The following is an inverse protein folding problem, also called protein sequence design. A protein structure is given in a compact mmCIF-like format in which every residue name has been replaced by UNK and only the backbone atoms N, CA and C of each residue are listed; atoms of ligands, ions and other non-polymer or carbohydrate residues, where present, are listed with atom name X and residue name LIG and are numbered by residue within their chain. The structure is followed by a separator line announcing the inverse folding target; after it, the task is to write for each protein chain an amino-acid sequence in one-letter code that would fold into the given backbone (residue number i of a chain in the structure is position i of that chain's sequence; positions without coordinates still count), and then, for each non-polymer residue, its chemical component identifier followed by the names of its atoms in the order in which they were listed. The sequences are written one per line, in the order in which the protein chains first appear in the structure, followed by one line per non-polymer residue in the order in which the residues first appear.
data_IF_265418430990
#
_entry.id   IF_265418430990
#
_cell.length_a   1.000
_cell.length_b   1.000
_cell.length_c   1.000
_cell.angle_alpha   90.00
_cell.angle_beta   90.00
_cell.angle_gamma   90.00
#
_symmetry.space_group_name_H-M   'P 1'
#
loop_
_entity.id
_entity.type
_entity.pdbx_description
1 polymer ?
#
# COMPACT_ATOMS: atom_id res chain seq x y z
N UNK A 1 -12.74 -13.70 2.58
CA UNK A 1 -12.23 -12.71 3.19
C UNK A 1 -13.28 -11.60 2.03
N UNK A 2 -13.90 -10.65 2.68
CA UNK A 2 -14.71 -9.96 1.19
C UNK A 2 -13.37 -8.87 0.63
N UNK A 3 -13.96 -8.59 -0.66
CA UNK A 3 -12.72 -7.84 -1.38
C UNK A 3 -13.27 -6.34 -1.73
N UNK A 4 -12.64 -5.67 -1.04
CA UNK A 4 -12.78 -4.17 -1.32
C UNK A 4 -11.93 -3.32 -3.00
N UNK A 5 -13.11 -2.47 -3.07
CA UNK A 5 -12.00 -1.39 -3.70
C UNK A 5 -11.99 0.09 -3.12
N UNK A 6 -10.95 0.84 -3.51
CA UNK A 6 -10.54 1.97 -2.76
C UNK A 6 -10.35 2.47 -4.06
N UNK A 7 -10.27 3.94 -3.69
CA UNK A 7 -10.32 5.21 -4.61
C UNK A 7 -9.20 6.05 -4.15
N UNK A 8 -7.95 6.23 -4.26
CA UNK A 8 -6.41 6.79 -3.59
C UNK A 8 -6.33 7.81 -4.27
N UNK A 9 -6.04 8.92 -3.38
CA UNK A 9 -4.70 10.06 -4.46
C UNK A 9 -3.64 10.14 -3.53
N UNK A 10 -2.30 10.46 -4.28
CA UNK A 10 -0.98 10.51 -3.32
C UNK A 10 0.15 11.59 -4.09
N UNK A 11 0.84 11.82 -3.00
CA UNK A 11 2.01 12.80 -3.83
C UNK A 11 3.01 11.39 -4.24
N UNK A 12 3.15 11.48 -5.50
CA UNK A 12 4.13 10.45 -5.66
C UNK A 12 5.60 10.97 -5.64
N UNK A 13 6.11 12.08 -5.32
CA UNK A 13 7.42 12.99 -5.05
C UNK A 13 8.61 11.93 -4.27
N UNK A 14 7.81 11.27 -3.30
CA UNK A 14 8.63 10.43 -2.15
C UNK A 14 8.57 8.85 -2.22
N UNK A 15 8.25 8.61 -3.93
CA UNK A 15 8.08 7.16 -3.29
C UNK A 15 8.55 6.57 -5.06
N UNK A 16 9.30 5.30 -5.01
CA UNK A 16 9.49 4.65 -6.28
C UNK A 16 8.40 3.91 -6.68
N UNK A 17 7.53 4.78 -6.93
CA UNK A 17 5.78 4.80 -8.08
C UNK A 17 4.79 3.89 -6.92
N UNK A 18 4.17 2.81 -7.71
CA UNK A 18 3.04 1.69 -7.11
C UNK A 18 3.51 0.86 -6.35
N UNK A 19 4.42 0.02 -7.46
CA UNK A 19 4.56 -1.45 -7.11
C UNK A 19 5.39 -1.53 -5.87
N UNK A 20 5.87 -2.44 -5.14
CA UNK A 20 6.51 -3.17 -4.39
C UNK A 20 7.61 -3.30 -4.91
N UNK A 21 8.59 -2.97 -4.34
CA UNK A 21 10.21 -2.60 -4.63
C UNK A 21 11.17 -2.97 -3.70
N UNK A 22 12.24 -4.12 -3.66
CA UNK A 22 12.97 -4.15 -2.60
C UNK A 22 13.73 -2.98 -2.12
N UNK A 23 13.45 -2.66 -0.66
CA UNK A 23 14.53 -1.48 -0.22
C UNK A 23 13.97 -0.15 -0.71
N UNK A 24 12.97 0.03 -1.22
CA UNK A 24 12.45 1.41 -2.26
C UNK A 24 11.15 1.91 -1.50
N UNK A 25 11.02 2.71 -0.85
CA UNK A 25 9.40 3.57 -0.55
C UNK A 25 8.79 3.52 -1.81
N UNK A 26 7.46 2.81 -1.66
CA UNK A 26 6.43 2.66 -2.79
C UNK A 26 5.30 2.41 -1.84
N UNK A 27 4.37 3.64 -2.78
CA UNK A 27 2.75 3.20 -2.06
C UNK A 27 1.50 2.40 -2.10
N UNK A 28 2.24 1.21 -2.52
CA UNK A 28 1.38 -0.20 -2.33
C UNK A 28 1.99 -0.77 -0.97
N UNK A 29 3.86 -0.77 -0.83
CA UNK A 29 3.93 -0.88 0.48
C UNK A 29 3.61 -0.10 1.67
N UNK A 30 3.42 1.00 1.74
CA UNK A 30 3.15 1.47 2.72
C UNK A 30 1.12 1.33 2.78
N UNK A 31 0.68 1.78 1.57
CA UNK A 31 -0.66 1.00 2.19
C UNK A 31 -0.83 0.12 2.83
N UNK A 32 -0.26 -1.21 2.00
CA UNK A 32 0.20 -2.67 2.98
C UNK A 32 -0.12 -2.45 4.41
N UNK A 33 1.40 -1.79 4.55
CA UNK A 33 1.61 -1.37 5.64
C UNK A 33 0.31 -0.40 7.05
N UNK A 34 -0.16 -0.05 6.48
CA UNK A 34 -0.88 1.06 6.86
C UNK A 34 -2.30 0.33 7.74
N UNK A 35 -2.38 -0.68 6.78
CA UNK A 35 -3.54 -1.78 6.74
C UNK A 35 -3.48 -2.85 7.92
N UNK A 36 -2.34 -3.43 7.77
CA UNK A 36 -1.90 -4.31 8.79
C UNK A 36 -2.12 -3.26 10.26
N UNK A 37 -1.54 -1.94 10.44
CA UNK A 37 -1.65 -1.77 11.63
C UNK A 37 -3.02 -1.17 11.91
N UNK A 38 -3.64 -1.14 10.95
CA UNK A 38 -5.32 -0.86 11.30
C UNK A 38 -5.96 -2.07 11.48
N UNK A 39 -6.13 -3.02 10.82
CA UNK A 39 -6.89 -4.51 11.10
C UNK A 39 -5.87 -5.48 11.78
N UNK A 40 -4.75 -5.50 11.94
CA UNK A 40 -3.74 -6.34 12.32
C UNK A 40 -3.30 -7.84 11.74
N UNK A 41 -3.65 -7.57 10.48
CA UNK A 41 -3.56 -8.20 9.34
C UNK A 41 -2.40 -7.75 8.18
N UNK A 42 -1.55 -8.67 7.31
CA UNK A 42 -0.84 -8.38 6.27
C UNK A 42 -1.90 -8.64 5.02
N UNK A 43 -2.19 -7.44 4.41
CA UNK A 43 -3.18 -7.77 3.18
C UNK A 43 -2.12 -7.30 1.75
N UNK A 44 -2.63 -7.87 0.65
CA UNK A 44 -2.30 -7.56 -0.51
C UNK A 44 -2.75 -6.56 -1.08
N UNK A 45 -2.22 -5.62 -1.63
CA UNK A 45 -3.35 -4.56 -2.50
C UNK A 45 -2.80 -4.86 -3.85
N UNK A 46 -3.53 -5.05 -4.80
CA UNK A 46 -3.42 -4.69 -6.23
C UNK A 46 -3.39 -3.80 -6.86
#
# INVERSE_FOLDING_TARGET
MPRYKLTIEYDGTGFAGWQTQAGLPTVQGVLADAVEKLAGERVHVA
#
